data_IF_093263572399
#
_entry.id   IF_093263572399
#
_cell.length_a   1.000
_cell.length_b   1.000
_cell.length_c   1.000
_cell.angle_alpha   90.00
_cell.angle_beta   90.00
_cell.angle_gamma   90.00
#
_symmetry.space_group_name_H-M   'P 1'
#
loop_
_entity.id
_entity.type
_entity.pdbx_description
1 polymer ?
#
# COMPACT_ATOMS: atom_id res chain seq x y z
N UNK A 1 -10.97 -26.84 1.36
CA UNK A 1 -9.14 -26.97 1.21
C UNK A 1 -8.74 -25.48 0.92
N UNK A 2 -7.62 -26.08 1.49
CA UNK A 2 -6.66 -24.19 1.56
C UNK A 2 -5.58 -24.99 1.18
N UNK A 3 -4.95 -23.98 -0.38
CA UNK A 3 -3.66 -24.54 -0.85
C UNK A 3 -2.64 -23.31 -0.99
N UNK A 4 -1.40 -23.48 -0.84
CA UNK A 4 -0.41 -22.41 -0.56
C UNK A 4 0.33 -22.56 -2.08
N UNK A 5 0.39 -21.46 -2.45
CA UNK A 5 1.30 -20.96 -3.61
C UNK A 5 2.55 -19.72 -3.22
N UNK A 6 3.70 -20.56 -3.45
CA UNK A 6 4.50 -19.28 -3.30
C UNK A 6 4.87 -18.95 -4.51
N UNK A 7 4.19 -17.66 -4.74
CA UNK A 7 4.73 -16.88 -6.31
C UNK A 7 5.29 -15.57 -6.14
N UNK A 8 5.97 -15.40 -7.07
CA UNK A 8 6.38 -13.87 -7.07
C UNK A 8 5.61 -12.84 -7.85
N UNK A 9 4.75 -12.56 -7.74
CA UNK A 9 3.89 -11.40 -8.11
C UNK A 9 4.21 -9.99 -8.69
N UNK A 10 5.84 -9.74 -8.32
CA UNK A 10 5.94 -9.03 -8.74
C UNK A 10 6.53 -8.90 -10.53
N UNK A 11 6.84 -9.86 -10.83
CA UNK A 11 7.08 -10.37 -12.26
C UNK A 11 5.89 -11.76 -12.89
N UNK A 12 5.49 -12.19 -12.61
CA UNK A 12 4.62 -13.16 -12.92
C UNK A 12 3.04 -13.32 -12.39
N UNK A 13 2.30 -13.86 -13.63
CA UNK A 13 0.55 -13.91 -13.34
C UNK A 13 0.74 -14.58 -12.64
N UNK A 14 -0.57 -14.73 -11.77
CA UNK A 14 -0.67 -15.29 -10.68
C UNK A 14 -2.00 -16.69 -11.82
N UNK A 15 -2.35 -16.35 -12.48
CA UNK A 15 -3.65 -16.64 -14.04
C UNK A 15 -2.87 -18.52 -14.22
N UNK A 16 -1.44 -18.59 -14.48
CA UNK A 16 -1.21 -20.31 -14.48
C UNK A 16 -1.05 -20.67 -13.43
N UNK A 17 -0.95 -20.77 -12.28
CA UNK A 17 -1.49 -21.37 -11.31
C UNK A 17 -2.36 -21.57 -10.22
N UNK A 18 -3.60 -20.99 -10.65
CA UNK A 18 -5.18 -20.22 -10.37
C UNK A 18 -6.27 -21.36 -11.58
N UNK A 19 -7.00 -22.39 -11.28
CA UNK A 19 -8.07 -22.87 -12.31
C UNK A 19 -9.03 -21.62 -12.28
N UNK A 20 -9.09 -21.05 -11.21
CA UNK A 20 -11.03 -20.58 -10.93
C UNK A 20 -10.42 -19.22 -10.14
N UNK A 21 -11.02 -17.82 -10.77
CA UNK A 21 -11.00 -16.73 -10.16
C UNK A 21 -11.74 -16.69 -8.33
N UNK A 22 -11.02 -15.98 -7.17
CA UNK A 22 -11.44 -15.80 -6.48
C UNK A 22 -12.66 -14.40 -6.17
N UNK A 23 -13.58 -14.74 -5.56
CA UNK A 23 -14.67 -13.93 -4.90
C UNK A 23 -13.91 -12.67 -4.13
N UNK A 24 -12.66 -12.75 -3.64
CA UNK A 24 -11.97 -11.92 -2.39
C UNK A 24 -10.31 -12.25 -2.58
N UNK A 25 -9.41 -10.91 -3.15
CA UNK A 25 -8.27 -10.53 -3.06
C UNK A 25 -8.18 -9.94 -1.61
N UNK A 26 -7.18 -10.02 -1.07
CA UNK A 26 -6.66 -9.35 0.25
C UNK A 26 -5.19 -9.11 -0.20
N UNK A 27 -4.73 -7.65 -0.34
CA UNK A 27 -3.20 -7.46 -0.04
C UNK A 27 -3.03 -6.62 1.08
N UNK A 28 -2.70 -6.90 2.42
CA UNK A 28 -1.93 -6.40 3.44
C UNK A 28 -0.73 -6.19 3.79
N UNK A 29 -0.56 -4.65 3.46
CA UNK A 29 1.00 -4.12 3.99
C UNK A 29 1.79 -4.80 2.50
N UNK A 30 1.65 -4.60 1.10
CA UNK A 30 1.96 -5.27 0.33
C UNK A 30 1.68 -4.54 -0.90
N UNK A 31 1.16 -3.70 -1.02
CA UNK A 31 0.61 -3.55 -2.10
C UNK A 31 1.47 -2.20 -2.92
N UNK A 32 2.21 -1.60 -2.36
CA UNK A 32 3.12 -0.25 -2.29
C UNK A 32 4.96 -0.67 -3.20
N UNK A 33 4.84 -2.51 -2.80
CA UNK A 33 6.38 -2.75 -3.10
C UNK A 33 6.08 -2.90 -5.18
N UNK A 34 4.99 -3.02 -5.24
CA UNK A 34 4.53 -2.85 -7.02
C UNK A 34 4.75 -1.33 -7.53
N UNK A 35 4.29 -0.53 -6.85
CA UNK A 35 4.94 0.96 -7.09
C UNK A 35 6.39 1.23 -7.69
N UNK A 36 7.25 0.20 -7.19
CA UNK A 36 8.53 0.22 -8.02
C UNK A 36 8.54 0.65 -9.42
N UNK A 37 8.15 0.07 -10.75
CA UNK A 37 8.66 0.33 -11.59
C UNK A 37 6.81 0.14 -12.62
N UNK A 38 7.11 0.30 -13.62
CA UNK A 38 6.03 -0.17 -14.84
C UNK A 38 5.52 -1.69 -14.95
N UNK A 39 6.43 -2.33 -14.69
CA UNK A 39 6.99 -3.92 -14.91
C UNK A 39 6.14 -4.77 -14.01
N UNK A 40 6.49 -4.15 -12.55
CA UNK A 40 5.74 -4.68 -11.12
C UNK A 40 4.25 -4.32 -11.18
N UNK A 41 4.03 -2.45 -11.16
CA UNK A 41 2.76 -2.67 -11.40
C UNK A 41 1.81 -3.06 -12.45
N UNK A 42 1.99 -3.43 -13.43
CA UNK A 42 1.64 -4.00 -14.23
C UNK A 42 0.53 -5.50 -13.95
N UNK A 43 1.88 -5.54 -13.44
CA UNK A 43 1.73 -7.38 -12.66
C UNK A 43 0.41 -7.48 -11.56
N UNK A 44 0.89 -6.00 -11.07
CA UNK A 44 -0.13 -5.76 -9.21
C UNK A 44 -1.42 -6.06 -10.62
N UNK A 45 -1.70 -4.86 -11.32
CA UNK A 45 -3.46 -4.35 -12.45
C UNK A 45 -3.77 -5.57 -12.23
N UNK A 46 -2.98 -6.70 -13.26
CA UNK A 46 -2.98 -7.61 -14.48
C UNK A 46 -3.52 -8.95 -13.30
N UNK A 47 -2.31 -9.01 -12.17
CA UNK A 47 -3.06 -10.38 -11.25
C UNK A 47 -4.84 -9.88 -10.37
N UNK A 48 -4.82 -8.87 -10.03
CA UNK A 48 -6.38 -8.60 -9.25
C UNK A 48 -7.41 -8.77 -10.63
N UNK A 49 -7.07 -8.07 -11.85
CA UNK A 49 -8.37 -7.68 -12.96
C UNK A 49 -8.25 -9.42 -13.04
N UNK A 50 -7.64 -9.91 -13.61
CA UNK A 50 -7.76 -11.56 -13.80
C UNK A 50 -8.23 -12.47 -12.98
N UNK A 51 -7.80 -12.59 -11.84
CA UNK A 51 -7.77 -13.84 -10.80
C UNK A 51 -9.25 -13.11 -10.23
N UNK A 52 -9.58 -11.77 -10.25
CA UNK A 52 -11.14 -12.02 -9.78
C UNK A 52 -11.95 -12.06 -10.31
N UNK A 53 -13.12 -12.60 -9.94
CA UNK A 53 -14.39 -12.40 -10.16
C UNK A 53 -15.42 -11.24 -10.90
N UNK A 54 -16.33 -11.50 -11.54
CA UNK A 54 -17.28 -10.27 -11.59
C UNK A 54 -17.93 -10.39 -10.44
N UNK A 55 -18.32 -8.70 -9.52
CA UNK A 55 -18.89 -8.48 -8.49
C UNK A 55 -17.64 -8.88 -7.11
N UNK A 56 -16.43 -9.48 -7.38
CA UNK A 56 -15.56 -9.53 -6.24
C UNK A 56 -14.98 -8.71 -5.71
N UNK A 57 -14.34 -8.92 -4.68
CA UNK A 57 -13.96 -7.27 -3.84
C UNK A 57 -12.34 -7.64 -3.98
N UNK A 58 -11.43 -6.61 -3.90
CA UNK A 58 -10.15 -6.37 -3.31
C UNK A 58 -10.25 -5.56 -2.04
N UNK A 59 -9.70 -5.74 -1.20
CA UNK A 59 -9.47 -5.56 0.02
C UNK A 59 -8.09 -5.15 0.23
N UNK A 60 -7.21 -3.95 0.57
CA UNK A 60 -6.15 -3.58 1.28
C UNK A 60 -5.79 -2.62 2.13
N UNK A 61 -4.72 -2.85 2.78
CA UNK A 61 -4.03 -2.02 3.90
C UNK A 61 -2.55 -1.69 3.20
N UNK A 62 -2.10 -0.53 3.22
CA UNK A 62 -1.00 0.25 2.83
C UNK A 62 -0.78 1.57 3.88
N UNK A 63 0.69 2.02 3.40
CA UNK A 63 1.21 3.44 3.84
C UNK A 63 0.22 4.39 3.00
N UNK A 64 0.20 5.11 3.19
CA UNK A 64 -0.86 6.52 1.94
C UNK A 64 0.52 6.84 2.18
N UNK A 65 1.00 7.57 0.54
CA UNK A 65 2.12 7.86 0.46
C UNK A 65 1.97 9.40 0.23
N UNK A 66 0.64 10.28 0.38
CA UNK A 66 0.50 11.29 0.09
C UNK A 66 0.84 11.80 1.80
N UNK A 67 0.58 11.22 2.89
CA UNK A 67 0.91 11.42 4.30
C UNK A 67 2.72 10.92 4.66
N UNK A 68 3.12 10.29 4.06
CA UNK A 68 4.36 10.20 3.57
C UNK A 68 5.46 11.02 2.97
N UNK A 69 4.78 11.33 2.06
CA UNK A 69 5.28 12.61 1.53
C UNK A 69 5.15 13.84 2.35
N UNK A 70 3.86 14.19 2.70
CA UNK A 70 3.65 15.08 3.57
C UNK A 70 5.13 15.20 4.55
N UNK A 71 5.06 13.83 5.25
CA UNK A 71 6.02 13.91 6.79
C UNK A 71 7.95 14.17 5.91
N UNK A 72 7.45 14.01 4.49
CA UNK A 72 8.92 13.86 4.35
C UNK A 72 9.19 15.11 3.60
N UNK A 73 8.52 16.31 3.35
CA UNK A 73 8.64 17.70 2.87
C UNK A 73 9.31 18.54 3.61
N UNK A 74 10.43 18.68 2.56
CA UNK A 74 11.64 19.65 3.03
C UNK A 74 12.84 19.49 4.41
N UNK A 75 12.37 17.61 3.84
CA UNK A 75 13.46 16.80 5.31
C UNK A 75 14.04 16.14 4.44
N UNK A 76 14.95 15.06 4.11
CA UNK A 76 15.35 14.05 3.87
C UNK A 76 15.03 12.67 4.56
N UNK A 77 15.14 12.86 5.81
CA UNK A 77 14.74 11.60 7.51
C UNK A 77 14.16 12.20 8.06
N UNK A 78 12.83 11.15 8.19
CA UNK A 78 11.94 11.62 9.94
C UNK A 78 12.88 10.45 10.40
N UNK A 79 13.20 10.71 12.00
CA UNK A 79 13.72 9.56 12.55
C UNK A 79 12.96 9.73 14.37
N UNK A 80 12.05 8.87 14.86
CA UNK A 80 11.57 8.91 15.63
C UNK A 80 12.20 7.88 16.60
N UNK A 81 11.48 7.54 18.18
CA UNK A 81 12.17 6.17 18.31
C UNK A 81 10.74 4.81 18.20
N UNK A 82 10.19 4.95 17.60
CA UNK A 82 9.61 3.42 16.85
C UNK A 82 9.83 3.62 15.16
N UNK A 83 10.07 4.61 14.42
CA UNK A 83 10.33 4.10 12.97
C UNK A 83 11.28 5.23 12.56
N UNK A 84 11.80 4.68 11.23
CA UNK A 84 12.57 5.44 10.59
C UNK A 84 12.24 5.78 8.95
N UNK A 85 12.05 6.61 8.60
CA UNK A 85 11.86 6.77 6.80
C UNK A 85 12.66 7.73 6.37
N UNK A 86 13.55 7.51 4.83
CA UNK A 86 14.80 8.33 4.61
C UNK A 86 13.61 8.47 3.17
N UNK A 87 14.19 9.37 2.73
CA UNK A 87 13.24 9.64 1.01
C UNK A 87 14.93 9.54 0.38
N UNK A 88 14.64 8.71 -0.58
CA UNK A 88 15.83 8.49 -1.60
C UNK A 88 15.02 8.47 -2.97
N UNK A 89 14.13 9.43 -3.20
CA UNK A 89 13.20 9.92 -4.52
C UNK A 89 13.91 11.79 -4.52
N UNK A 90 13.80 12.40 -5.73
CA UNK A 90 14.64 13.63 -6.16
C UNK A 90 13.26 14.54 -7.18
N UNK A 91 12.11 13.79 -6.54
CA UNK A 91 10.87 14.88 -7.04
C UNK A 91 10.34 16.00 -6.08
N UNK A 92 10.79 17.13 -6.86
CA UNK A 92 10.38 18.54 -6.40
C UNK A 92 9.06 18.86 -6.57
N UNK A 93 8.41 17.75 -7.20
CA UNK A 93 6.98 18.13 -7.94
C UNK A 93 5.73 17.94 -6.64
N UNK A 94 4.60 18.86 -6.55
CA UNK A 94 3.64 18.50 -5.45
C UNK A 94 3.24 16.74 -5.64
N UNK A 95 3.06 16.25 -4.65
CA UNK A 95 2.45 14.69 -5.26
C UNK A 95 1.17 14.86 -5.15
N UNK A 96 0.01 15.95 -5.92
CA UNK A 96 -1.38 15.81 -6.09
C UNK A 96 -1.18 16.25 -7.51
N UNK A 97 -0.13 16.70 -8.27
CA UNK A 97 0.37 17.25 -9.27
C UNK A 97 0.13 16.20 -10.30
N UNK A 98 -0.44 16.21 -11.20
CA UNK A 98 -0.58 15.22 -12.91
C UNK A 98 1.05 14.93 -13.34
N UNK A 99 2.02 15.91 -13.07
CA UNK A 99 3.78 15.84 -13.32
C UNK A 99 4.23 15.09 -12.04
N UNK A 100 3.83 14.67 -10.54
CA UNK A 100 4.21 13.64 -9.95
C UNK A 100 4.23 12.14 -10.71
N UNK A 101 5.51 11.85 -10.30
CA UNK A 101 5.64 10.20 -10.95
C UNK A 101 5.17 9.69 -10.07
N UNK A 102 4.18 8.27 -10.36
CA UNK A 102 3.59 7.63 -9.58
C UNK A 102 4.25 6.38 -8.91
N UNK A 103 5.07 6.35 -10.18
CA UNK A 103 5.98 4.68 -10.04
C UNK A 103 7.76 5.28 -9.21
N UNK A 104 8.00 4.43 -9.04
CA UNK A 104 9.83 4.70 -8.89
C UNK A 104 10.32 5.79 -7.62
N UNK A 105 8.88 5.84 -6.76
CA UNK A 105 9.26 7.05 -5.67
C UNK A 105 9.55 6.33 -4.78
N UNK A 106 11.08 5.81 -4.35
CA UNK A 106 11.29 5.31 -2.79
C UNK A 106 11.52 5.87 -1.68
N UNK A 107 11.14 5.22 -0.41
CA UNK A 107 10.99 5.44 0.56
C UNK A 107 12.34 4.46 1.55
N UNK A 108 13.17 4.48 2.07
CA UNK A 108 13.75 3.39 3.32
C UNK A 108 13.05 3.44 4.53
N UNK A 109 12.37 2.88 4.58
CA UNK A 109 11.30 2.58 6.22
C UNK A 109 12.19 1.47 6.68
N UNK A 110 12.01 1.78 8.47
CA UNK A 110 12.49 0.84 9.55
C UNK A 110 11.92 1.23 10.68
N UNK A 111 11.11 -0.20 11.17
CA UNK A 111 10.05 -0.17 12.26
C UNK A 111 11.19 -1.08 13.16
N UNK A 112 11.55 -0.04 14.65
CA UNK A 112 12.64 -0.29 15.37
C UNK A 112 11.76 -1.42 16.10
N UNK A 113 12.41 -1.96 17.22
CA UNK A 113 11.84 -2.89 18.53
C UNK A 113 10.71 -4.13 17.96
N UNK A 114 11.11 -4.25 16.42
CA UNK A 114 10.70 -5.55 15.69
C UNK A 114 11.42 -6.17 15.58
N UNK A 115 11.35 -7.82 15.55
CA UNK A 115 12.14 -8.77 15.40
C UNK A 115 12.32 -9.46 13.87
N UNK A 116 11.24 -8.50 12.79
CA UNK A 116 11.28 -8.56 11.98
C UNK A 116 12.11 -7.84 10.92
N UNK A 117 12.63 -6.30 11.20
CA UNK A 117 12.65 -5.29 10.50
C UNK A 117 14.00 -5.08 11.70
N UNK A 118 15.39 -5.81 11.08
CA UNK A 118 16.57 -5.48 12.02
C UNK A 118 17.13 -4.37 11.14
N UNK A 119 16.87 -4.14 9.59
CA UNK A 119 17.43 -3.16 8.86
C UNK A 119 16.70 -2.59 7.66
N UNK A 120 17.04 -1.48 7.24
CA UNK A 120 15.62 -0.62 6.42
C UNK A 120 15.32 -1.58 5.46
N UNK A 121 14.27 -1.34 4.84
CA UNK A 121 13.34 -1.87 3.42
C UNK A 121 13.25 -0.90 2.78
N UNK A 122 13.54 -0.76 1.47
CA UNK A 122 12.73 0.04 0.22
C UNK A 122 11.36 -0.55 0.10
N UNK A 123 10.72 0.49 0.26
CA UNK A 123 9.27 0.91 0.00
C UNK A 123 9.42 2.04 -1.04
N UNK A 124 7.82 1.88 -1.74
CA UNK A 124 7.27 3.28 -2.74
C UNK A 124 6.26 3.74 -2.90
N UNK A 125 6.41 5.16 -2.73
CA UNK A 125 5.03 5.83 -2.35
C UNK A 125 4.04 5.46 -3.09
N UNK A 126 2.76 4.78 -2.06
CA UNK A 126 1.44 4.76 -2.60
C UNK A 126 0.77 5.64 -3.04
N UNK A 127 0.66 6.11 -4.83
CA UNK A 127 -0.38 7.09 -4.56
C UNK A 127 -1.88 6.83 -4.96
N UNK A 128 -2.73 6.89 -4.35
CA UNK A 128 -4.47 5.73 -4.32
C UNK A 128 -4.92 6.68 -5.08
N UNK A 129 -4.77 8.12 -5.42
CA UNK A 129 -5.66 8.81 -6.21
C UNK A 129 -5.45 8.54 -8.14
N UNK A 130 -4.16 8.13 -8.01
CA UNK A 130 -3.47 7.87 -9.18
C UNK A 130 -3.80 6.46 -10.16
N UNK A 131 -3.95 5.79 -8.74
CA UNK A 131 -4.11 4.40 -8.45
C UNK A 131 -5.33 3.77 -9.16
N UNK A 132 -6.55 4.59 -8.39
CA UNK A 132 -7.95 4.33 -8.52
C UNK A 132 -8.06 4.49 -9.53
N UNK A 133 -7.64 6.10 -10.44
CA UNK A 133 -7.85 6.51 -11.84
C UNK A 133 -7.73 4.90 -12.60
N UNK A 134 -7.02 4.52 -12.62
CA UNK A 134 -6.29 3.33 -13.36
C UNK A 134 -7.43 1.82 -13.18
N UNK A 135 -7.36 1.80 -11.45
CA UNK A 135 -8.63 0.69 -11.73
C UNK A 135 -10.07 1.02 -11.98
N UNK A 136 -10.90 2.34 -11.89
CA UNK A 136 -11.54 2.77 -13.09
C UNK A 136 -11.45 2.24 -14.39
N UNK A 137 -10.96 2.61 -14.89
CA UNK A 137 -10.38 2.03 -16.52
C UNK A 137 -10.81 0.90 -16.55
N UNK A 138 -9.99 0.00 -15.52
CA UNK A 138 -10.69 -1.54 -15.52
C UNK A 138 -11.91 -1.68 -15.16
N UNK A 139 -12.75 -1.45 -14.67
CA UNK A 139 -13.88 -1.44 -14.42
C UNK A 139 -13.72 -1.88 -12.68
N UNK A 140 -13.20 -1.45 -12.20
CA UNK A 140 -13.35 -1.60 -10.58
C UNK A 140 -14.41 0.20 -10.04
N UNK A 141 -15.00 -0.53 -9.05
CA UNK A 141 -15.11 0.91 -8.41
C UNK A 141 -14.89 0.68 -6.80
N UNK A 142 -14.87 2.23 -6.20
CA UNK A 142 -14.30 2.07 -4.76
C UNK A 142 -15.53 2.00 -3.84
N UNK A 143 -15.46 1.33 -2.79
CA UNK A 143 -16.75 1.06 -1.96
C UNK A 143 -16.43 1.31 -0.91
N UNK A 144 -15.06 1.23 -0.26
CA UNK A 144 -14.84 2.40 0.94
C UNK A 144 -13.26 2.62 0.75
N UNK A 145 -13.02 3.60 1.67
CA UNK A 145 -11.39 3.83 1.81
C UNK A 145 -11.52 4.42 3.16
N UNK A 146 -10.73 4.56 4.12
CA UNK A 146 -10.62 5.39 5.32
C UNK A 146 -9.02 5.61 5.58
N UNK A 147 -8.45 6.00 6.67
CA UNK A 147 -7.74 6.00 7.46
C UNK A 147 -7.50 4.83 8.83
N UNK A 148 -6.70 4.46 9.41
CA UNK A 148 -6.59 3.69 10.55
C UNK A 148 -6.73 4.58 12.21
N UNK A 149 -6.72 5.22 11.40
CA UNK A 149 -6.89 6.80 12.85
C UNK A 149 -8.66 6.72 12.97
N UNK A 150 -9.50 6.30 12.24
CA UNK A 150 -10.44 5.87 12.68
C UNK A 150 -11.30 4.69 13.25
N UNK A 151 -10.36 3.30 13.17
CA UNK A 151 -10.62 2.98 14.22
C UNK A 151 -10.23 2.84 15.67
N UNK A 152 -9.12 3.84 15.99
CA UNK A 152 -8.37 3.85 17.06
C UNK A 152 -9.43 4.43 18.40
N UNK A 153 -10.78 5.11 17.93
CA UNK A 153 -11.64 5.41 18.87
C UNK A 153 -12.01 4.52 18.91
N UNK A 154 -12.79 3.36 18.32
CA UNK A 154 -13.33 2.93 19.05
C UNK A 154 -12.27 1.53 19.23
N UNK A 155 -11.29 1.37 19.29
CA UNK A 155 -10.52 0.44 20.21
C UNK A 155 -10.05 1.04 21.24
N UNK A 156 -10.09 -0.05 22.37
CA UNK A 156 -9.60 0.10 23.49
C UNK A 156 -8.41 0.26 23.75
N UNK A 157 -7.65 -0.94 23.08
CA UNK A 157 -5.98 -0.91 23.21
C UNK A 157 -5.34 0.31 22.52
N UNK A 158 -6.02 0.50 21.28
CA UNK A 158 -5.16 1.75 20.75
C UNK A 158 -5.26 2.74 21.66
N UNK A 159 -6.51 3.32 22.08
CA UNK A 159 -6.49 4.47 23.35
C UNK A 159 -5.93 4.30 24.53
N UNK A 160 -5.68 3.02 24.98
CA UNK A 160 -5.00 2.73 26.31
C UNK A 160 -3.60 2.78 26.27
N UNK A 161 -2.73 1.79 24.83
CA UNK A 161 -1.69 1.15 25.41
C UNK A 161 -0.72 1.84 23.99
N UNK A 162 -1.51 2.55 23.08
CA UNK A 162 -0.38 2.67 22.08
C UNK A 162 0.21 3.94 22.21
N UNK A 163 1.21 3.90 22.44
CA UNK A 163 2.11 5.02 22.37
C UNK A 163 1.89 6.59 21.22
N UNK A 164 2.15 7.71 21.63
CA UNK A 164 1.56 8.36 20.42
C UNK A 164 2.51 8.43 18.67
N UNK A 165 3.78 8.23 19.22
CA UNK A 165 4.54 7.39 18.25
C UNK A 165 4.08 6.16 17.44
N UNK A 166 4.01 5.29 18.05
CA UNK A 166 3.05 3.87 17.54
C UNK A 166 1.81 4.03 16.44
N UNK A 167 1.10 5.41 17.25
CA UNK A 167 -0.21 5.71 16.90
C UNK A 167 -0.02 7.01 15.23
N UNK A 168 1.19 7.62 15.36
CA UNK A 168 2.17 8.47 14.63
C UNK A 168 1.90 7.28 13.57
N UNK A 169 2.72 6.53 13.26
CA UNK A 169 3.19 5.67 12.65
C UNK A 169 1.88 4.79 11.71
N UNK A 170 1.21 4.25 12.66
CA UNK A 170 -0.35 3.59 12.15
C UNK A 170 -0.65 4.14 11.59
N UNK A 171 -0.98 5.23 11.92
CA UNK A 171 -2.51 6.66 11.26
C UNK A 171 -1.82 7.02 10.16
N UNK A 172 -0.13 6.11 9.35
CA UNK A 172 -0.28 6.66 7.96
C UNK A 172 -0.79 5.80 7.20
N UNK A 173 -1.12 4.89 7.37
CA UNK A 173 -1.68 3.81 7.25
C UNK A 173 -3.26 3.94 6.36
N UNK A 174 -3.57 3.39 5.91
CA UNK A 174 -5.02 3.74 4.70
C UNK A 174 -5.40 1.96 4.70
N UNK A 175 -6.53 1.77 4.63
CA UNK A 175 -7.95 0.20 4.03
C UNK A 175 -8.55 1.03 2.74
N UNK A 176 -8.58 0.52 1.98
CA UNK A 176 -9.70 0.17 1.00
C UNK A 176 -10.45 -0.82 0.66
N UNK A 177 -11.58 -0.61 -0.54
CA UNK A 177 -12.33 -1.28 -0.61
C UNK A 177 -12.51 -1.32 -2.07
N UNK A 178 -12.20 -2.19 -3.35
CA UNK A 178 -12.54 -2.06 -4.56
C UNK A 178 -13.27 -3.28 -4.93
N UNK A 179 -14.29 -2.85 -5.61
CA UNK A 179 -15.57 -3.82 -6.28
C UNK A 179 -15.22 -3.81 -8.31
N UNK A 180 -15.13 -5.03 -8.55
CA UNK A 180 -15.23 -5.14 -10.07
C UNK A 180 -16.37 -5.38 -10.65
N UNK A 181 -16.79 -4.35 -11.29
CA UNK A 181 -18.05 -4.16 -12.04
C UNK A 181 -18.51 -5.73 -13.16
#
# INVERSE_FOLDING_TARGET
YMTFHKVNNEVYTIKNYVKQKFDVININFAIHYFFKNRKTFESLVMNIHDNLKKGGVVMATVLDGKLIYQALKGKNKVNTNKYTMTKKYNNSTNFNSPKFKMLGQEVEMLVKGTKYFNKPISEFLFNFDKFMKIMEQMGFELVAKGNFEEFCSESEWCRRYMTEAEKDYSFKNIYFVLKKK
#
